data_IF_055238284374
#
_entry.id   IF_055238284374
#
_cell.length_a   1.000
_cell.length_b   1.000
_cell.length_c   1.000
_cell.angle_alpha   90.00
_cell.angle_beta   90.00
_cell.angle_gamma   90.00
#
_symmetry.space_group_name_H-M   'P 1'
#
loop_
_entity.id
_entity.type
_entity.pdbx_description
1 polymer ?
#
# COMPACT_ATOMS: atom_id res chain seq x y z
N UNK A 1 -15.91 -5.21 -10.65
CA UNK A 1 -15.57 -4.82 -8.61
C UNK A 1 -14.82 -3.51 -8.95
N UNK A 2 -14.96 -2.35 -7.74
CA UNK A 2 -13.88 -1.38 -7.84
C UNK A 2 -13.49 -1.75 -6.51
N UNK A 3 -12.22 -1.92 -6.24
CA UNK A 3 -11.21 -2.13 -5.31
C UNK A 3 -11.65 -0.82 -4.88
N UNK A 4 -12.43 -1.02 -3.51
CA UNK A 4 -12.90 -0.15 -2.02
C UNK A 4 -11.63 -0.15 -1.52
N UNK A 5 -10.83 0.59 -0.46
CA UNK A 5 -9.78 0.54 0.46
C UNK A 5 -9.41 -0.56 0.67
N UNK A 6 -8.14 -1.07 -0.39
CA UNK A 6 -7.46 -1.80 -0.67
C UNK A 6 -6.44 -1.38 -1.68
N UNK A 7 -5.16 -2.21 -0.72
CA UNK A 7 -3.98 -1.90 -1.15
C UNK A 7 -3.30 -3.77 -1.94
N UNK A 8 -2.92 -3.55 -3.02
CA UNK A 8 -2.75 -4.77 -3.92
C UNK A 8 -0.82 -4.77 -3.53
N UNK A 9 -0.17 -5.81 -3.30
CA UNK A 9 1.31 -5.43 -3.39
C UNK A 9 1.84 -7.21 -4.49
N UNK A 10 2.46 -6.80 -4.96
CA UNK A 10 3.14 -8.11 -5.50
C UNK A 10 4.62 -7.70 -5.64
N UNK A 11 5.07 -8.97 -5.09
CA UNK A 11 6.58 -8.80 -4.39
C UNK A 11 7.56 -9.53 -5.06
N UNK A 12 8.60 -9.04 -5.38
CA UNK A 12 9.85 -9.66 -6.15
C UNK A 12 10.14 -11.22 -6.25
N UNK A 13 9.68 -11.52 -4.97
CA UNK A 13 10.16 -12.98 -4.68
C UNK A 13 8.84 -13.91 -5.08
N UNK A 14 7.63 -13.44 -5.84
CA UNK A 14 6.34 -14.21 -6.78
C UNK A 14 5.37 -14.27 -5.67
N UNK A 15 5.85 -13.80 -4.67
CA UNK A 15 4.45 -13.98 -3.58
C UNK A 15 3.58 -12.34 -3.73
N UNK A 16 2.12 -12.69 -3.19
CA UNK A 16 1.42 -11.42 -3.30
C UNK A 16 0.63 -10.93 -2.13
N UNK A 17 0.19 -9.96 -1.74
CA UNK A 17 -0.16 -9.41 -0.37
C UNK A 17 -1.85 -8.97 -0.95
N UNK A 18 -2.68 -8.77 -0.12
CA UNK A 18 -4.22 -8.07 -0.07
C UNK A 18 -4.24 -7.37 0.50
N UNK A 19 -4.07 -6.09 1.32
CA UNK A 19 -4.47 -5.40 2.32
C UNK A 19 -5.76 -4.96 2.04
N UNK A 20 -6.58 -5.19 3.22
CA UNK A 20 -8.23 -4.16 2.81
C UNK A 20 -8.29 -3.54 3.97
N UNK A 21 -9.26 -2.43 4.02
CA UNK A 21 -9.90 -1.33 4.62
C UNK A 21 -8.71 -0.84 4.93
N UNK A 22 -7.80 -0.69 3.89
CA UNK A 22 -6.78 0.87 3.93
C UNK A 22 -7.34 2.19 3.55
N UNK A 23 -7.43 2.70 4.73
CA UNK A 23 -7.69 4.42 4.73
C UNK A 23 -6.72 5.03 4.02
N UNK A 24 -4.82 5.04 4.04
CA UNK A 24 -3.80 5.90 3.78
C UNK A 24 -2.74 5.00 3.49
N UNK A 25 -2.02 5.53 2.57
CA UNK A 25 -0.84 5.38 2.61
C UNK A 25 0.05 6.29 2.55
N UNK A 26 1.09 6.18 3.36
CA UNK A 26 2.28 7.53 3.08
C UNK A 26 3.43 6.87 2.33
N UNK A 27 3.73 7.55 1.51
CA UNK A 27 5.26 7.54 1.05
C UNK A 27 6.34 8.84 0.91
N UNK A 28 7.94 8.38 0.90
CA UNK A 28 8.38 9.96 0.45
C UNK A 28 8.47 10.11 -0.63
N UNK A 29 9.15 11.12 -1.63
CA UNK A 29 9.50 11.46 -2.35
C UNK A 29 10.40 10.69 -3.59
N UNK A 30 11.09 10.03 -2.53
CA UNK A 30 11.74 9.02 -3.42
C UNK A 30 10.96 7.17 -3.77
N UNK A 31 9.93 7.64 -3.52
CA UNK A 31 9.21 6.70 -2.96
C UNK A 31 9.74 4.70 -2.60
N UNK A 32 10.39 5.17 -1.29
CA UNK A 32 11.33 4.41 -0.68
C UNK A 32 10.50 3.45 0.43
N UNK A 33 9.92 3.65 0.92
CA UNK A 33 8.95 3.25 1.96
C UNK A 33 7.73 3.43 1.48
N UNK A 34 6.84 2.45 2.07
CA UNK A 34 4.98 2.86 1.93
C UNK A 34 4.90 2.30 3.30
N UNK A 35 4.30 3.25 4.17
CA UNK A 35 3.29 3.17 5.17
C UNK A 35 1.70 3.05 4.89
N UNK A 36 1.09 1.69 5.08
CA UNK A 36 0.10 1.77 5.02
C UNK A 36 -0.73 1.65 6.32
N UNK A 37 -2.03 2.42 6.72
CA UNK A 37 -3.05 2.43 7.49
C UNK A 37 -3.73 2.04 7.35
N UNK A 38 -4.71 1.13 7.99
CA UNK A 38 -5.95 0.72 7.96
C UNK A 38 -6.94 1.22 8.49
N UNK A 39 -8.37 1.03 8.30
CA UNK A 39 -9.29 1.95 9.45
C UNK A 39 -9.22 1.58 10.66
N UNK A 40 -8.72 0.82 11.53
CA UNK A 40 -8.70 0.70 12.68
C UNK A 40 -7.28 1.32 13.35
N UNK A 41 -6.56 1.78 12.66
CA UNK A 41 -5.21 2.38 12.70
C UNK A 41 -4.08 1.31 12.66
N UNK A 42 -4.23 0.24 12.50
CA UNK A 42 -2.99 -0.33 12.30
C UNK A 42 -1.56 -0.06 10.91
N UNK A 43 -0.88 -0.16 11.15
CA UNK A 43 0.35 0.45 10.20
C UNK A 43 0.79 -0.88 10.23
N UNK A 44 1.36 -0.83 8.85
CA UNK A 44 2.34 -1.59 8.00
C UNK A 44 3.31 -0.99 7.18
N UNK A 45 4.41 -1.26 7.65
CA UNK A 45 5.06 -0.56 6.46
C UNK A 45 6.10 -1.54 5.63
N UNK A 46 6.14 -1.21 4.40
CA UNK A 46 6.90 -1.85 3.43
C UNK A 46 7.55 -1.05 2.77
N UNK A 47 9.26 -1.79 2.69
CA UNK A 47 10.07 -1.36 1.68
C UNK A 47 9.80 -1.53 -0.10
N UNK A 48 10.20 -0.59 -0.57
CA UNK A 48 9.73 -0.25 -2.15
C UNK A 48 10.63 -1.33 -3.11
N UNK A 49 11.67 -1.72 -2.05
CA UNK A 49 13.04 -2.36 -2.63
C UNK A 49 12.65 -3.55 -2.85
N UNK A 50 11.79 -4.48 -2.06
CA UNK A 50 11.04 -5.52 -2.28
C UNK A 50 9.89 -5.53 -3.30
N UNK A 51 8.94 -4.80 -3.79
CA UNK A 51 8.07 -4.30 -4.24
C UNK A 51 8.13 -4.73 -6.29
N UNK A 52 7.74 -5.45 -6.43
CA UNK A 52 7.86 -5.32 -7.98
C UNK A 52 6.39 -4.73 -8.73
N UNK A 53 5.43 -4.82 -7.99
CA UNK A 53 4.40 -3.82 -8.50
C UNK A 53 3.26 -3.49 -6.99
N UNK A 54 2.78 -2.49 -6.96
CA UNK A 54 1.39 -1.98 -5.95
C UNK A 54 0.45 -1.34 -6.59
N UNK A 55 -0.50 -1.48 -6.35
CA UNK A 55 -2.08 -1.11 -6.78
C UNK A 55 -2.89 -0.34 -5.89
N UNK A 56 -3.51 0.66 -5.93
CA UNK A 56 -4.26 1.40 -5.14
C UNK A 56 -5.01 1.22 -5.07
N UNK A 57 -6.80 0.96 -4.45
CA UNK A 57 -7.67 1.49 -4.71
C UNK A 57 -7.95 2.35 -4.72
N UNK A 58 -9.39 2.78 -5.26
CA UNK A 58 -9.86 4.16 -5.59
C UNK A 58 -10.56 5.34 -4.75
N UNK A 59 -10.50 4.75 -3.40
CA UNK A 59 -10.66 5.38 -1.65
C UNK A 59 -9.56 4.75 -0.87
N UNK A 60 -8.35 4.82 -1.77
CA UNK A 60 -7.27 5.01 -0.57
C UNK A 60 -6.54 6.35 -0.20
N UNK A 61 -6.16 6.84 0.59
CA UNK A 61 -5.78 8.46 0.22
C UNK A 61 -4.39 8.06 -0.01
N UNK A 62 -3.88 8.96 -0.96
CA UNK A 62 -2.20 8.33 -0.83
C UNK A 62 -1.55 10.22 -1.01
N UNK A 63 -1.27 10.33 0.25
CA UNK A 63 0.18 11.10 0.81
C UNK A 63 1.74 11.00 0.76
N UNK A 64 2.37 12.46 -0.17
CA UNK A 64 3.66 12.03 -0.79
C UNK A 64 4.28 13.29 -0.03
N UNK A 65 5.31 13.09 0.57
CA UNK A 65 6.12 13.99 1.23
C UNK A 65 7.51 14.04 0.92
#
# INVERSE_FOLDING_TARGET
>A
MKLNHTVFIKFLSGRSCKYRNVKKVDTDIDYSMYQLTDKDGMQVFIDSKVIEYIEFGNAVEIIEH
#
